data_IF_772192056987
#
_entry.id   IF_772192056987
#
_cell.length_a   1.000
_cell.length_b   1.000
_cell.length_c   1.000
_cell.angle_alpha   90.00
_cell.angle_beta   90.00
_cell.angle_gamma   90.00
#
_symmetry.space_group_name_H-M   'P 1'
#
loop_
_entity.id
_entity.type
_entity.pdbx_description
1 polymer ?
#
# COMPACT_ATOMS: atom_id res chain seq x y z
N UNK A 1 -7.85 6.98 41.79
CA UNK A 1 -7.30 7.75 41.65
C UNK A 1 -5.92 7.24 40.26
N UNK A 2 -7.17 7.07 39.33
CA UNK A 2 -6.80 6.44 38.25
C UNK A 2 -7.09 6.77 37.05
N UNK A 3 -6.46 8.37 36.74
CA UNK A 3 -7.25 9.30 35.65
C UNK A 3 -5.47 10.20 35.23
N UNK A 4 -4.80 9.64 35.72
CA UNK A 4 -3.80 10.86 35.10
C UNK A 4 -2.32 10.50 34.78
N UNK A 5 -2.18 8.78 34.46
CA UNK A 5 -1.07 8.53 33.72
C UNK A 5 -1.17 8.79 31.96
N UNK A 6 -2.51 9.42 31.53
CA UNK A 6 -3.08 9.33 29.58
C UNK A 6 -2.28 11.15 29.73
N UNK A 7 -1.13 11.87 29.96
CA UNK A 7 -0.74 12.60 29.09
C UNK A 7 0.73 12.06 28.85
N UNK A 8 1.15 11.74 27.96
CA UNK A 8 1.81 11.26 27.27
C UNK A 8 2.08 12.62 26.43
N UNK A 9 3.45 13.02 27.15
CA UNK A 9 4.24 13.98 26.23
C UNK A 9 4.90 13.69 25.10
N UNK A 10 4.09 13.75 24.01
CA UNK A 10 4.95 13.53 22.42
C UNK A 10 6.04 14.50 22.05
N UNK A 11 6.82 14.16 22.62
CA UNK A 11 8.14 15.03 22.20
C UNK A 11 8.90 13.70 21.25
N UNK A 12 10.28 13.98 20.86
CA UNK A 12 11.01 13.06 20.15
C UNK A 12 12.14 12.68 21.23
N UNK A 13 11.47 12.16 22.25
CA UNK A 13 12.39 11.69 23.47
C UNK A 13 12.04 10.56 24.17
N UNK A 14 10.02 10.97 23.84
CA UNK A 14 9.44 10.76 25.44
C UNK A 14 9.09 9.31 25.71
N UNK A 15 9.07 8.11 24.46
CA UNK A 15 7.70 7.29 24.31
C UNK A 15 8.14 6.21 25.86
N UNK A 16 9.36 5.76 25.86
CA UNK A 16 10.22 5.13 26.81
C UNK A 16 10.46 5.58 28.66
N UNK A 17 11.22 6.81 28.25
CA UNK A 17 11.43 7.74 29.38
C UNK A 17 10.84 7.79 30.43
N UNK A 18 9.57 8.14 30.16
CA UNK A 18 7.95 8.18 31.17
C UNK A 18 7.74 7.33 31.83
N UNK A 19 7.28 5.89 31.04
CA UNK A 19 5.92 5.49 31.80
C UNK A 19 6.47 4.48 32.27
N UNK A 20 8.07 4.22 32.85
CA UNK A 20 8.52 3.02 33.85
C UNK A 20 9.27 3.94 34.80
N UNK A 21 10.20 4.57 34.59
CA UNK A 21 11.31 5.28 35.23
C UNK A 21 11.29 6.51 36.13
N UNK A 22 9.95 7.56 35.91
CA UNK A 22 9.51 8.30 36.87
C UNK A 22 9.16 7.68 37.49
N UNK A 23 8.12 7.16 37.40
CA UNK A 23 7.23 5.88 38.64
C UNK A 23 8.22 5.57 39.64
N UNK A 24 9.19 4.88 39.31
CA UNK A 24 9.73 3.70 40.30
C UNK A 24 10.87 4.93 40.41
N UNK A 25 11.19 5.88 39.95
CA UNK A 25 12.77 6.79 40.81
C UNK A 25 11.66 7.53 41.69
N UNK A 26 10.62 8.28 41.67
CA UNK A 26 9.72 9.10 42.43
C UNK A 26 9.30 8.40 43.52
N UNK A 27 8.81 6.69 43.34
CA UNK A 27 8.17 6.17 44.42
C UNK A 27 9.33 5.49 45.37
N UNK A 28 10.69 5.00 44.64
CA UNK A 28 11.96 5.12 45.41
C UNK A 28 12.40 5.88 46.49
N UNK A 29 12.12 7.64 45.79
CA UNK A 29 12.32 8.70 46.63
C UNK A 29 11.48 8.50 47.91
N UNK A 30 10.09 8.31 47.56
CA UNK A 30 9.29 8.77 49.10
C UNK A 30 9.38 6.91 49.64
N UNK A 31 9.76 5.85 49.40
CA UNK A 31 9.58 5.21 50.39
C UNK A 31 11.40 4.92 51.26
N UNK A 32 12.41 5.53 50.53
CA UNK A 32 13.34 6.18 50.88
C UNK A 32 13.47 7.11 52.54
N UNK A 33 12.63 7.61 52.31
CA UNK A 33 11.86 9.07 52.87
C UNK A 33 11.25 8.08 54.12
N UNK A 34 10.38 7.67 53.90
CA UNK A 34 9.03 6.54 54.83
C UNK A 34 10.19 6.06 55.26
N UNK A 35 11.13 5.13 54.87
CA UNK A 35 11.75 4.24 55.88
C UNK A 35 13.06 4.90 56.98
N UNK A 36 13.52 6.09 56.71
CA UNK A 36 14.14 7.00 57.59
C UNK A 36 14.23 6.47 58.72
N UNK A 37 15.78 6.39 60.28
CA UNK A 37 15.49 6.07 60.87
C UNK A 37 14.38 7.28 61.54
N UNK A 38 14.34 8.42 61.58
CA UNK A 38 12.91 9.31 61.85
C UNK A 38 11.61 8.90 62.26
N UNK A 39 11.47 8.37 60.94
CA UNK A 39 10.24 8.07 60.65
C UNK A 39 9.63 6.71 61.02
N UNK A 40 10.76 6.04 61.31
CA UNK A 40 10.49 4.74 61.65
C UNK A 40 10.30 4.68 63.47
N UNK A 41 11.60 5.44 64.07
CA UNK A 41 11.25 6.09 65.54
C UNK A 41 9.77 6.81 65.54
N UNK A 42 9.37 7.13 65.04
CA UNK A 42 7.81 8.02 64.87
C UNK A 42 6.82 7.05 64.61
N UNK A 43 6.98 5.65 63.95
CA UNK A 43 5.80 4.24 63.84
C UNK A 43 6.16 3.77 65.22
N UNK A 44 6.98 3.41 65.86
CA UNK A 44 7.24 2.84 66.77
C UNK A 44 6.94 3.62 68.59
N UNK A 45 6.86 5.00 68.36
CA UNK A 45 6.04 5.55 69.57
C UNK A 45 4.77 5.67 68.84
N UNK A 46 4.51 5.86 67.88
CA UNK A 46 2.82 5.84 67.38
C UNK A 46 1.46 4.45 67.76
N UNK A 47 2.47 3.39 67.19
CA UNK A 47 2.02 1.91 67.57
C UNK A 47 2.04 1.34 69.12
N UNK A 48 3.19 2.33 70.13
CA UNK A 48 3.12 1.99 71.65
C UNK A 48 2.02 2.86 72.18
N UNK A 49 1.85 4.14 71.62
CA UNK A 49 0.51 5.42 71.89
C UNK A 49 -0.92 4.43 71.50
N UNK A 50 -1.11 3.96 70.67
CA UNK A 50 -2.33 2.51 70.33
C UNK A 50 -3.23 3.94 69.17
N UNK A 51 -2.26 4.58 68.60
CA UNK A 51 -2.56 5.86 67.90
C UNK A 51 -3.73 5.48 67.08
N UNK A 52 -4.77 6.04 66.72
CA UNK A 52 -5.77 6.13 65.63
C UNK A 52 -5.05 6.40 63.83
N UNK A 53 -3.89 6.56 64.05
CA UNK A 53 -3.48 6.95 62.94
C UNK A 53 -2.28 5.87 62.33
N UNK A 54 -1.78 5.28 63.28
CA UNK A 54 -1.08 4.40 63.44
C UNK A 54 -1.81 3.22 62.09
N UNK A 55 -2.72 2.50 62.23
CA UNK A 55 -3.09 1.91 61.24
C UNK A 55 -3.21 2.44 59.77
N UNK A 56 -3.49 3.60 59.93
CA UNK A 56 -3.75 4.73 58.62
C UNK A 56 -2.27 4.65 57.53
N UNK A 57 -1.24 5.31 58.53
CA UNK A 57 -0.01 5.17 57.94
C UNK A 57 0.85 4.31 57.67
N UNK A 58 0.48 3.02 58.76
CA UNK A 58 1.10 1.15 58.09
C UNK A 58 0.69 0.79 56.52
N UNK A 59 -0.57 1.16 56.43
CA UNK A 59 -1.62 0.98 55.33
C UNK A 59 -0.99 1.58 54.19
N UNK A 60 -0.32 2.63 54.89
CA UNK A 60 -0.08 3.77 53.52
C UNK A 60 1.59 3.15 53.09
N UNK A 61 1.99 2.76 54.48
CA UNK A 61 3.52 2.51 53.71
C UNK A 61 3.49 0.97 52.73
N UNK A 62 2.58 0.16 53.22
CA UNK A 62 2.10 -0.85 52.22
C UNK A 62 2.24 -0.67 50.81
N UNK A 63 0.93 0.31 50.97
CA UNK A 63 0.23 0.80 49.46
C UNK A 63 1.78 1.04 48.62
N UNK A 64 2.27 2.05 49.25
CA UNK A 64 3.83 2.15 48.60
C UNK A 64 4.92 1.34 47.84
N UNK A 65 5.34 0.46 49.38
CA UNK A 65 6.30 -0.55 49.15
C UNK A 65 5.57 -1.60 48.10
N UNK A 66 4.14 -1.71 47.84
CA UNK A 66 3.57 -2.58 46.85
C UNK A 66 3.94 -2.03 45.57
N UNK A 67 3.07 -0.36 45.40
CA UNK A 67 3.72 0.45 44.30
C UNK A 67 5.11 0.19 43.75
N UNK A 68 5.64 0.53 44.38
CA UNK A 68 7.21 0.83 44.03
C UNK A 68 7.69 -0.84 43.45
N UNK A 69 7.45 -2.25 44.17
CA UNK A 69 7.40 -3.58 43.51
C UNK A 69 7.20 -3.65 42.17
N UNK A 70 5.71 -3.07 42.14
CA UNK A 70 5.22 -3.27 40.88
C UNK A 70 5.95 -2.28 39.86
N UNK A 71 6.12 -1.32 40.30
CA UNK A 71 7.02 -0.39 39.87
C UNK A 71 8.64 -1.06 38.81
N UNK A 72 9.19 -1.08 39.94
CA UNK A 72 10.22 -1.78 39.42
C UNK A 72 10.25 -2.88 38.85
N UNK A 73 9.31 -3.54 38.65
CA UNK A 73 8.97 -5.08 37.74
C UNK A 73 8.85 -4.47 36.35
N UNK A 74 7.97 -3.34 36.63
CA UNK A 74 7.39 -3.07 35.17
C UNK A 74 8.79 -2.33 34.04
N UNK A 75 9.20 -1.63 35.02
CA UNK A 75 10.99 -0.79 34.41
C UNK A 75 11.31 -1.83 33.67
N UNK A 76 11.63 -2.99 34.56
CA UNK A 76 13.01 -3.88 34.43
C UNK A 76 12.83 -4.57 33.37
N UNK A 77 11.37 -4.64 33.03
CA UNK A 77 10.77 -5.69 31.86
C UNK A 77 10.42 -5.00 30.41
N UNK A 78 10.06 -3.16 30.84
CA UNK A 78 10.00 -2.52 29.67
C UNK A 78 11.44 -1.67 29.24
N UNK A 79 12.16 -1.90 30.21
CA UNK A 79 13.67 -1.16 29.68
C UNK A 79 14.43 -1.63 28.31
N UNK A 80 14.41 -3.09 28.17
CA UNK A 80 15.05 -3.56 26.97
C UNK A 80 14.02 -3.12 25.79
N UNK A 81 12.80 -2.73 25.41
CA UNK A 81 12.30 -2.11 24.42
C UNK A 81 12.51 -0.78 23.87
N UNK A 82 13.86 -0.29 25.09
CA UNK A 82 14.38 1.35 24.40
C UNK A 82 15.56 1.06 23.48
N UNK A 83 16.16 0.71 23.67
CA UNK A 83 16.93 -0.34 22.69
C UNK A 83 16.41 -0.11 20.99
N UNK A 84 15.32 -0.92 21.16
CA UNK A 84 14.19 -1.25 20.05
C UNK A 84 13.73 0.08 19.17
N UNK A 85 13.28 0.77 20.13
CA UNK A 85 12.65 2.08 19.67
C UNK A 85 13.55 2.89 18.97
N UNK A 86 14.57 3.31 20.18
CA UNK A 86 15.89 3.84 19.73
C UNK A 86 16.09 3.79 18.10
N UNK A 87 15.87 2.73 18.22
CA UNK A 87 16.83 1.70 16.79
C UNK A 87 15.67 2.40 15.30
N UNK A 88 14.36 2.16 15.86
CA UNK A 88 13.78 2.28 14.59
C UNK A 88 13.70 4.18 14.72
N UNK A 89 13.78 4.89 15.54
CA UNK A 89 13.52 6.19 15.12
C UNK A 89 14.89 6.66 14.65
N UNK A 90 15.96 6.09 14.68
CA UNK A 90 17.46 6.37 14.05
C UNK A 90 16.99 5.90 12.44
N UNK A 91 16.61 5.03 12.44
CA UNK A 91 16.39 4.54 10.69
C UNK A 91 15.55 5.28 10.02
N UNK A 92 16.14 5.09 8.65
CA UNK A 92 15.58 5.68 7.55
C UNK A 92 14.19 4.18 7.13
N UNK A 93 12.98 5.02 7.11
CA UNK A 93 11.94 4.23 7.15
C UNK A 93 12.04 3.21 6.43
N UNK A 94 12.79 3.05 5.03
CA UNK A 94 12.82 2.05 3.73
C UNK A 94 13.23 0.90 4.59
N UNK A 95 14.40 0.81 5.87
CA UNK A 95 14.94 -0.11 6.85
C UNK A 95 14.18 -0.71 7.86
N UNK A 96 12.92 0.44 8.68
CA UNK A 96 12.24 -0.33 9.44
C UNK A 96 11.98 -1.72 9.76
N UNK A 97 11.45 -2.08 8.37
CA UNK A 97 10.99 -3.72 8.16
C UNK A 97 11.38 -4.31 9.04
N UNK A 98 12.95 -4.84 8.68
CA UNK A 98 13.67 -5.59 9.75
C UNK A 98 13.52 -5.15 11.62
N UNK A 99 13.66 -4.41 11.82
CA UNK A 99 13.89 -4.03 12.91
C UNK A 99 12.47 -4.24 13.66
N UNK A 100 11.31 -4.52 13.19
CA UNK A 100 9.83 -4.81 13.47
C UNK A 100 9.37 -6.34 14.30
N UNK A 101 10.08 -7.20 13.64
CA UNK A 101 10.22 -8.37 14.28
C UNK A 101 10.94 -8.79 16.04
N UNK A 102 11.76 -8.16 15.59
CA UNK A 102 12.86 -7.73 17.04
C UNK A 102 11.98 -7.41 18.05
N UNK A 103 11.33 -5.91 17.55
CA UNK A 103 10.82 -5.24 18.93
C UNK A 103 9.49 -6.09 19.12
N UNK A 104 8.85 -6.48 18.23
CA UNK A 104 7.31 -7.32 18.91
C UNK A 104 7.74 -8.86 19.89
N UNK A 105 8.79 -9.08 19.87
CA UNK A 105 9.56 -10.12 20.38
C UNK A 105 9.95 -9.65 21.46
N UNK A 106 10.27 -8.32 22.14
CA UNK A 106 10.29 -8.12 23.21
C UNK A 106 9.45 -7.87 23.85
N UNK A 107 8.31 -7.04 23.19
CA UNK A 107 6.66 -6.54 23.47
C UNK A 107 6.40 -8.00 24.09
N UNK A 108 6.65 -9.20 23.54
CA UNK A 108 6.18 -10.60 23.82
C UNK A 108 6.83 -11.24 25.49
N UNK A 109 8.52 -10.81 25.14
CA UNK A 109 9.25 -10.68 26.11
C UNK A 109 8.53 -10.78 27.56
N UNK A 110 8.43 -9.41 27.21
CA UNK A 110 7.52 -8.23 28.58
C UNK A 110 6.72 -8.81 28.86
N UNK A 111 5.43 -9.07 27.90
CA UNK A 111 4.34 -9.62 28.46
C UNK A 111 4.42 -11.12 28.94
N UNK A 112 5.00 -11.76 28.82
CA UNK A 112 5.11 -13.08 29.40
C UNK A 112 6.50 -13.22 30.43
N UNK A 113 7.17 -12.64 31.02
CA UNK A 113 8.29 -12.60 31.84
C UNK A 113 7.67 -11.32 32.93
N UNK A 114 6.88 -10.22 33.01
CA UNK A 114 6.52 -9.57 34.11
C UNK A 114 5.35 -9.69 34.76
N UNK A 115 4.87 -10.21 35.62
CA UNK A 115 3.93 -10.32 36.70
C UNK A 115 3.06 -8.90 36.65
N UNK A 116 3.35 -7.73 36.87
CA UNK A 116 2.91 -6.44 36.72
C UNK A 116 2.41 -5.83 35.79
N UNK A 117 2.98 -5.91 34.88
CA UNK A 117 2.84 -5.35 33.09
C UNK A 117 1.67 -6.32 32.39
N UNK A 118 1.68 -7.55 32.67
CA UNK A 118 0.42 -8.57 32.18
C UNK A 118 -0.47 -7.69 31.92
N UNK A 119 -1.57 -7.22 31.83
CA UNK A 119 -2.36 -6.18 31.50
C UNK A 119 -2.76 -5.42 30.08
N UNK A 120 -3.92 -6.43 29.57
CA UNK A 120 -4.61 -5.66 28.58
C UNK A 120 -4.29 -4.50 28.62
N UNK A 121 -5.08 -3.09 29.10
CA UNK A 121 -4.82 -2.40 28.96
C UNK A 121 -3.56 -1.16 28.94
N UNK A 122 -2.69 -1.59 29.53
CA UNK A 122 -1.23 -1.25 29.61
C UNK A 122 -0.68 -1.75 27.79
N UNK A 123 -0.69 -3.02 27.80
CA UNK A 123 0.05 -3.59 26.62
C UNK A 123 -0.99 -2.76 24.71
N UNK A 124 -1.87 -2.62 25.25
CA UNK A 124 -2.79 -2.00 24.36
C UNK A 124 -1.84 -0.67 23.90
N UNK A 125 -2.06 0.35 25.18
CA UNK A 125 -1.15 1.59 25.26
C UNK A 125 0.26 1.49 24.46
N UNK A 126 0.90 0.51 24.79
CA UNK A 126 1.79 0.37 24.39
C UNK A 126 2.43 0.08 22.53
N UNK A 127 1.44 -0.85 22.20
CA UNK A 127 1.10 -0.86 20.67
C UNK A 127 0.85 0.64 20.47
N UNK A 128 -0.41 1.12 20.63
CA UNK A 128 -0.94 2.02 20.23
C UNK A 128 0.30 3.08 19.97
N UNK A 129 1.19 3.65 21.23
CA UNK A 129 2.33 4.45 20.85
C UNK A 129 3.33 3.74 19.95
N UNK A 130 4.01 2.53 19.76
CA UNK A 130 4.75 2.10 18.16
C UNK A 130 3.79 2.40 17.34
N UNK A 131 2.29 2.24 17.14
CA UNK A 131 1.59 2.69 15.83
C UNK A 131 1.86 3.92 15.73
N UNK A 132 1.86 4.98 16.60
CA UNK A 132 2.39 6.28 16.55
C UNK A 132 3.55 6.95 16.24
N UNK A 133 4.61 6.14 16.72
CA UNK A 133 5.80 6.10 16.14
C UNK A 133 6.38 5.82 14.64
N UNK A 134 5.48 5.17 14.15
CA UNK A 134 5.66 4.52 13.08
C UNK A 134 5.17 5.47 11.89
N UNK A 135 3.94 5.99 12.54
CA UNK A 135 2.96 6.85 11.85
C UNK A 135 3.92 8.19 11.45
N UNK A 136 4.66 8.74 12.94
CA UNK A 136 5.03 10.27 12.22
C UNK A 136 6.63 9.73 11.44
N UNK A 137 7.08 8.57 11.72
CA UNK A 137 8.65 8.09 10.96
C UNK A 137 8.26 7.95 9.71
N UNK A 138 6.63 7.25 9.14
CA UNK A 138 5.96 7.31 7.71
C UNK A 138 5.56 9.05 7.12
N UNK A 139 5.38 9.84 8.30
CA UNK A 139 4.97 10.77 7.88
C UNK A 139 6.48 11.75 7.52
N UNK A 140 7.62 11.30 8.04
CA UNK A 140 8.25 12.40 7.99
C UNK A 140 9.32 12.09 6.72
N UNK A 141 9.15 10.64 6.09
CA UNK A 141 9.65 9.67 5.13
C UNK A 141 9.09 10.19 3.59
N UNK A 142 7.58 10.39 3.69
CA UNK A 142 6.88 10.90 2.99
C UNK A 142 6.94 12.48 2.35
N UNK A 143 6.88 13.14 3.40
CA UNK A 143 6.84 14.67 3.37
C UNK A 143 5.43 15.20 2.76
N UNK A 144 4.60 14.81 3.44
CA UNK A 144 3.01 15.62 2.60
C UNK A 144 2.83 16.44 1.94
N UNK A 145 3.94 17.50 1.89
CA UNK A 145 3.89 19.17 1.46
C UNK A 145 4.13 18.85 0.19
N UNK A 146 5.15 18.10 -0.21
CA UNK A 146 5.56 17.97 -1.44
C UNK A 146 5.03 16.38 -2.13
N UNK A 147 4.42 15.59 -1.81
CA UNK A 147 3.96 13.97 -1.86
C UNK A 147 3.01 14.16 -3.11
N UNK A 148 2.63 14.96 -3.42
CA UNK A 148 1.39 15.15 -4.90
C UNK A 148 1.78 16.20 -5.62
N UNK A 149 3.03 17.14 -5.36
CA UNK A 149 3.81 18.34 -5.98
C UNK A 149 4.87 18.03 -6.98
N UNK A 150 5.84 16.91 -6.06
CA UNK A 150 7.05 16.27 -6.59
C UNK A 150 6.83 15.03 -7.47
N UNK A 151 7.80 14.21 -8.05
CA UNK A 151 7.83 13.29 -9.25
C UNK A 151 6.88 11.74 -9.05
N UNK A 152 5.67 12.29 -9.41
CA UNK A 152 4.48 11.15 -9.17
C UNK A 152 5.47 9.47 -9.06
N UNK A 153 6.18 9.37 -9.90
CA UNK A 153 7.02 8.16 -9.70
C UNK A 153 7.34 7.31 -8.68
N UNK A 154 8.70 8.52 -7.64
CA UNK A 154 9.39 8.21 -7.02
C UNK A 154 8.15 8.43 -5.57
N UNK A 155 7.04 9.30 -5.90
CA UNK A 155 6.24 9.61 -4.89
C UNK A 155 5.03 8.11 -4.49
N UNK A 156 5.05 7.76 -5.70
CA UNK A 156 4.03 6.47 -5.51
C UNK A 156 4.63 5.49 -5.03
N UNK A 157 6.08 5.29 -4.71
CA UNK A 157 6.82 4.12 -4.88
C UNK A 157 7.17 4.78 -3.49
N UNK A 158 7.79 5.52 -2.95
CA UNK A 158 7.57 5.87 -1.53
C UNK A 158 6.14 5.71 -0.48
N UNK A 159 4.92 5.95 -1.42
CA UNK A 159 3.62 5.25 -1.02
C UNK A 159 3.62 3.91 -0.38
N UNK A 160 4.19 2.95 -1.59
CA UNK A 160 3.48 1.60 -1.83
C UNK A 160 4.76 0.93 -0.76
N UNK A 161 5.95 1.87 -0.62
CA UNK A 161 7.15 1.09 0.70
C UNK A 161 6.37 0.99 2.41
N UNK A 162 5.66 2.54 2.15
CA UNK A 162 5.03 2.79 3.74
C UNK A 162 3.79 1.46 3.55
N UNK A 163 3.03 2.04 2.51
CA UNK A 163 1.64 0.69 2.84
C UNK A 163 2.46 -0.79 3.24
N UNK A 164 3.35 -1.17 2.50
CA UNK A 164 4.21 -2.49 2.36
C UNK A 164 4.34 -2.58 4.17
N UNK A 165 5.16 -1.77 4.64
CA UNK A 165 6.03 -1.71 5.49
C UNK A 165 4.92 -1.93 7.14
N UNK A 166 3.81 -1.09 6.92
CA UNK A 166 3.07 -0.98 7.86
C UNK A 166 2.14 -2.11 8.20
N UNK A 167 1.59 -3.05 6.53
CA UNK A 167 0.96 -3.75 6.65
C UNK A 167 2.00 -5.21 6.74
N UNK A 168 3.46 -5.20 7.01
CA UNK A 168 3.75 -6.23 7.41
C UNK A 168 4.03 -6.23 8.79
N UNK A 169 4.15 -4.93 9.39
CA UNK A 169 4.14 -4.96 10.72
C UNK A 169 2.84 -5.26 11.21
N UNK A 170 1.56 -5.44 10.83
CA UNK A 170 0.27 -6.02 11.39
C UNK A 170 0.28 -6.96 11.53
N UNK A 171 0.75 -8.20 10.28
CA UNK A 171 0.80 -9.16 10.12
C UNK A 171 2.28 -9.90 10.60
N UNK A 172 3.22 -9.26 11.08
CA UNK A 172 4.21 -9.54 12.05
C UNK A 172 3.75 -9.43 13.99
N UNK A 173 2.72 -8.88 13.51
CA UNK A 173 1.52 -8.84 15.70
C UNK A 173 0.92 -9.60 15.62
N UNK A 174 -0.04 -10.02 14.33
CA UNK A 174 -0.94 -10.88 14.09
C UNK A 174 0.18 -12.53 14.38
N UNK A 175 0.91 -12.55 13.81
CA UNK A 175 1.74 -14.19 14.07
C UNK A 175 2.07 -14.59 15.55
N UNK A 176 2.58 -13.14 15.91
CA UNK A 176 3.30 -12.91 17.20
C UNK A 176 2.04 -13.44 18.41
N UNK A 177 0.81 -12.74 18.26
CA UNK A 177 -0.17 -13.01 18.80
C UNK A 177 -0.34 -14.37 18.93
N UNK A 178 -0.95 -15.29 17.69
CA UNK A 178 -1.15 -16.41 17.37
C UNK A 178 -0.22 -17.30 18.14
N UNK A 179 1.09 -16.95 17.68
CA UNK A 179 2.37 -17.92 18.36
C UNK A 179 3.04 -17.21 19.74
N UNK A 180 2.08 -16.75 20.49
CA UNK A 180 2.25 -16.32 22.13
C UNK A 180 2.92 -17.30 23.20
N UNK A 181 1.94 -18.41 22.81
CA UNK A 181 1.89 -19.91 24.02
C UNK A 181 3.77 -20.06 23.39
N UNK A 182 4.41 -19.98 22.82
CA UNK A 182 5.62 -20.88 22.48
C UNK A 182 6.74 -19.94 23.45
N UNK A 183 6.37 -18.51 23.51
CA UNK A 183 7.11 -18.17 24.99
C UNK A 183 6.81 -18.33 26.77
N UNK A 184 5.86 -19.06 26.54
CA UNK A 184 5.75 -20.37 27.75
C UNK A 184 6.12 -21.40 28.38
N UNK A 185 6.49 -21.84 29.37
CA UNK A 185 7.11 -23.30 29.26
C UNK A 185 6.09 -24.23 29.29
N UNK A 186 6.39 -25.39 29.39
CA UNK A 186 5.32 -26.89 28.91
C UNK A 186 4.66 -26.50 30.42
N UNK A 187 3.08 -26.20 30.30
CA UNK A 187 2.62 -26.28 31.46
C UNK A 187 2.11 -25.50 32.45
N UNK A 188 2.99 -24.17 31.90
CA UNK A 188 2.73 -22.79 32.75
C UNK A 188 1.18 -21.99 31.80
N UNK A 189 0.35 -21.39 32.54
CA UNK A 189 -1.13 -21.16 32.45
C UNK A 189 -0.66 -20.00 31.17
N UNK A 190 -1.44 -19.74 29.90
CA UNK A 190 -0.60 -18.58 29.07
C UNK A 190 -1.74 -17.74 29.32
N UNK A 191 -0.94 -16.65 29.80
CA UNK A 191 -1.53 -15.52 29.10
C UNK A 191 -1.93 -15.12 27.98
N UNK A 192 -3.39 -14.84 27.50
CA UNK A 192 -3.16 -14.28 25.79
C UNK A 192 -3.45 -12.60 26.29
N UNK A 193 -3.70 -12.52 25.09
CA UNK A 193 -3.35 -11.08 24.29
C UNK A 193 -4.97 -10.82 24.25
N UNK A 194 -5.76 -10.81 25.51
CA UNK A 194 -7.48 -10.51 25.15
C UNK A 194 -7.96 -9.17 25.23
N UNK A 195 -7.91 -8.56 24.19
CA UNK A 195 -8.55 -7.25 23.53
C UNK A 195 -8.66 -7.36 22.13
N UNK A 196 -9.42 -6.23 21.41
CA UNK A 196 -9.78 -6.30 19.76
C UNK A 196 -8.36 -5.69 19.18
N UNK A 197 -8.10 -6.13 17.95
CA UNK A 197 -7.13 -5.46 17.33
C UNK A 197 -7.47 -4.30 16.94
N UNK A 198 -8.68 -3.71 16.82
CA UNK A 198 -9.05 -2.48 16.64
C UNK A 198 -8.63 -1.59 17.65
N UNK A 199 -8.58 -1.78 18.98
CA UNK A 199 -8.49 -1.10 20.36
C UNK A 199 -6.74 -0.66 20.09
N UNK A 200 -6.32 -1.59 19.20
CA UNK A 200 -4.39 -1.50 18.66
C UNK A 200 -4.58 -0.29 17.27
N UNK A 201 -5.16 -0.91 16.45
CA UNK A 201 -4.67 -0.13 14.99
C UNK A 201 -5.80 0.55 14.24
N UNK A 202 -6.74 1.57 15.16
CA UNK A 202 -7.94 2.07 15.23
C UNK A 202 -7.29 3.39 14.21
N UNK A 203 -6.08 4.02 14.64
CA UNK A 203 -5.52 5.20 13.89
C UNK A 203 -4.80 4.68 12.63
N UNK A 204 -3.95 3.46 12.91
CA UNK A 204 -3.11 3.44 11.76
C UNK A 204 -3.89 2.59 10.59
N UNK A 205 -5.63 1.84 11.09
CA UNK A 205 -6.24 1.52 9.49
C UNK A 205 -6.49 3.11 9.06
N UNK A 206 -6.76 3.93 9.36
CA UNK A 206 -7.21 5.70 9.29
C UNK A 206 -6.06 5.88 8.79
N UNK A 207 -4.99 6.19 8.75
CA UNK A 207 -3.81 6.27 7.87
C UNK A 207 -3.41 5.15 6.82
N UNK A 208 -3.53 3.93 6.94
CA UNK A 208 -3.58 2.77 6.04
C UNK A 208 -4.94 3.40 4.79
N UNK A 209 -5.76 3.77 5.08
CA UNK A 209 -6.78 4.15 4.26
C UNK A 209 -6.75 5.48 3.55
N UNK A 210 -6.35 6.61 4.30
CA UNK A 210 -5.29 6.96 3.74
C UNK A 210 -4.33 7.37 2.89
N UNK A 211 -3.90 6.84 3.02
CA UNK A 211 -2.39 6.55 2.10
C UNK A 211 -3.06 5.56 0.93
N UNK A 212 -4.06 4.62 1.13
CA UNK A 212 -4.52 3.82 0.01
C UNK A 212 -5.02 4.71 -0.80
N UNK A 213 -5.97 5.82 -0.70
CA UNK A 213 -6.64 6.80 -1.53
C UNK A 213 -5.45 7.78 -1.87
N UNK A 214 -4.25 7.83 -1.61
CA UNK A 214 -3.18 9.01 -2.44
C UNK A 214 -2.62 7.79 -3.12
N UNK A 215 -2.63 6.53 -3.34
CA UNK A 215 -1.90 5.73 -3.89
C UNK A 215 -2.76 5.41 -5.19
N UNK A 216 -4.00 5.56 -5.03
CA UNK A 216 -4.71 5.80 -6.25
C UNK A 216 -4.76 6.47 -7.19
N UNK A 217 -4.65 7.83 -6.16
CA UNK A 217 -4.93 9.06 -7.10
C UNK A 217 -3.22 9.35 -8.24
N UNK A 218 -2.35 8.93 -7.50
CA UNK A 218 -1.06 8.69 -7.93
C UNK A 218 -0.98 7.73 -9.17
N UNK A 219 -1.67 6.46 -8.90
CA UNK A 219 -1.45 5.19 -9.96
C UNK A 219 -2.16 5.57 -10.87
N UNK A 220 -3.35 6.40 -11.33
CA UNK A 220 -4.18 7.20 -11.88
C UNK A 220 -3.44 7.78 -12.69
N UNK A 221 -3.02 9.26 -11.84
CA UNK A 221 -2.53 9.97 -12.41
C UNK A 221 -1.30 9.82 -13.79
N UNK A 222 -0.38 8.29 -12.97
CA UNK A 222 0.58 7.89 -13.65
C UNK A 222 0.15 7.66 -15.13
N UNK A 223 -0.62 7.11 -14.72
CA UNK A 223 -1.49 5.87 -16.26
C UNK A 223 -1.85 7.28 -17.23
N UNK A 224 -2.35 8.49 -16.91
CA UNK A 224 -3.03 9.04 -17.43
C UNK A 224 -2.01 10.15 -17.95
N UNK A 225 -0.66 10.01 -17.65
CA UNK A 225 0.62 10.73 -18.20
C UNK A 225 1.42 10.33 -19.50
N UNK A 226 0.91 8.81 -19.59
CA UNK A 226 1.12 8.13 -21.14
C UNK A 226 0.75 8.66 -22.33
N UNK A 227 -0.75 9.22 -22.27
CA UNK A 227 -1.06 9.80 -22.80
C UNK A 227 -0.52 11.39 -23.70
N UNK A 228 0.22 11.73 -23.04
CA UNK A 228 1.47 12.61 -23.95
C UNK A 228 2.07 11.98 -24.93
N UNK A 229 2.40 10.87 -24.87
CA UNK A 229 2.60 9.68 -26.44
C UNK A 229 1.75 8.94 -27.07
N UNK A 230 0.60 9.29 -27.07
CA UNK A 230 -0.63 8.82 -28.07
C UNK A 230 -0.54 9.98 -29.22
N UNK A 231 -0.18 8.87 -30.20
CA UNK A 231 -0.23 10.05 -31.67
C UNK A 231 -1.32 8.62 -32.84
N UNK A 232 -2.06 9.31 -33.07
CA UNK A 232 -2.76 8.31 -34.14
C UNK A 232 -2.21 8.55 -35.62
N UNK A 233 -2.05 7.53 -36.08
CA UNK A 233 -1.54 8.13 -37.93
C UNK A 233 -2.84 8.07 -38.82
N UNK A 234 -2.70 8.47 -39.72
CA UNK A 234 -3.72 8.20 -40.64
C UNK A 234 -5.04 9.19 -40.87
N UNK A 235 -5.75 9.10 -42.19
CA UNK A 235 -6.45 10.36 -42.35
C UNK A 235 -7.41 11.33 -41.61
N UNK A 236 -7.74 10.61 -40.39
CA UNK A 236 -8.66 11.17 -39.45
C UNK A 236 -7.15 11.19 -38.02
N UNK A 237 -6.07 10.56 -38.33
CA UNK A 237 -5.20 10.76 -36.96
C UNK A 237 -5.13 12.43 -36.37
N UNK A 238 -4.39 12.92 -37.26
CA UNK A 238 -4.37 14.12 -36.99
C UNK A 238 -5.41 15.31 -35.84
N UNK A 239 -6.91 14.75 -36.54
CA UNK A 239 -7.88 15.11 -35.45
C UNK A 239 -8.14 14.55 -33.94
N UNK A 240 -7.63 13.10 -34.31
CA UNK A 240 -7.54 12.25 -33.15
C UNK A 240 -6.77 12.63 -31.79
N UNK A 241 -5.35 12.77 -32.56
CA UNK A 241 -4.36 13.12 -31.74
C UNK A 241 -4.51 14.35 -31.07
N UNK A 242 -5.32 15.36 -31.94
CA UNK A 242 -5.82 16.31 -31.54
C UNK A 242 -6.74 16.67 -30.08
N UNK A 243 -7.48 15.47 -30.24
CA UNK A 243 -8.56 14.98 -29.05
C UNK A 243 -8.10 14.37 -28.15
N UNK A 244 -6.73 14.19 -27.83
CA UNK A 244 -6.18 12.93 -27.22
C UNK A 244 -5.50 14.13 -26.67
N UNK A 245 -4.96 15.23 -27.16
CA UNK A 245 -3.99 16.55 -26.19
C UNK A 245 -4.98 17.39 -25.69
N UNK A 246 -5.85 17.48 -25.95
CA UNK A 246 -6.73 18.32 -25.20
C UNK A 246 -7.37 17.76 -23.80
N UNK A 247 -7.55 16.51 -24.30
CA UNK A 247 -7.83 15.18 -22.76
C UNK A 247 -6.93 15.63 -22.22
N UNK A 248 -5.54 15.26 -22.67
CA UNK A 248 -4.41 15.91 -21.51
C UNK A 248 -4.24 16.88 -20.75
N UNK A 249 -4.01 17.88 -21.74
CA UNK A 249 -3.94 19.34 -21.27
C UNK A 249 -4.95 19.59 -20.20
N UNK A 250 -6.35 19.03 -20.32
CA UNK A 250 -7.22 19.43 -19.61
C UNK A 250 -7.04 18.77 -18.01
N UNK A 251 -6.49 17.22 -18.04
CA UNK A 251 -6.14 16.32 -17.16
C UNK A 251 -4.94 17.14 -16.40
N UNK A 252 -3.68 17.49 -16.75
CA UNK A 252 -2.69 18.09 -16.48
C UNK A 252 -3.51 19.49 -15.20
N UNK A 253 -4.41 20.53 -16.00
CA UNK A 253 -4.77 21.32 -14.75
C UNK A 253 -5.47 20.90 -14.09
N UNK A 254 -6.36 20.20 -13.95
CA UNK A 254 -7.02 19.21 -13.21
C UNK A 254 -6.31 19.11 -12.18
N UNK A 255 -4.96 17.99 -12.42
CA UNK A 255 -4.36 17.58 -11.58
C UNK A 255 -2.98 18.59 -10.72
N UNK A 256 -2.76 19.53 -11.69
CA UNK A 256 -1.94 20.89 -11.00
C UNK A 256 -2.95 21.70 -10.06
N UNK A 257 -4.23 21.80 -10.25
CA UNK A 257 -5.15 22.51 -9.18
C UNK A 257 -5.41 21.58 -7.91
N UNK A 258 -5.37 20.48 -8.54
CA UNK A 258 -5.27 19.68 -6.66
C UNK A 258 -4.27 19.26 -6.28
N UNK A 259 -2.99 18.95 -6.75
CA UNK A 259 -1.59 19.25 -5.95
C UNK A 259 -1.31 20.48 -5.84
N UNK A 260 -2.03 21.40 -5.85
CA UNK A 260 -1.48 22.40 -5.34
C UNK A 260 -2.42 23.36 -4.17
N UNK A 261 -3.08 22.82 -3.83
CA UNK A 261 -4.01 22.79 -2.55
C UNK A 261 -2.95 23.15 -1.00
N UNK A 262 -3.55 23.72 0.13
CA UNK A 262 -2.50 24.11 0.92
C UNK A 262 -2.53 23.08 2.25
N UNK A 263 -3.90 22.32 2.23
CA UNK A 263 -3.90 21.09 2.76
C UNK A 263 -3.09 20.19 3.41
N UNK A 264 -2.59 19.47 4.38
CA UNK A 264 -1.88 18.60 4.66
C UNK A 264 -2.60 17.30 3.55
N UNK A 265 -2.58 16.58 2.83
CA UNK A 265 -3.03 15.51 2.02
C UNK A 265 -3.10 13.86 2.81
N UNK A 266 -2.06 14.00 4.02
CA UNK A 266 -2.21 12.81 4.99
C UNK A 266 -2.92 12.76 6.39
N UNK A 267 -3.07 14.45 6.32
CA UNK A 267 -3.82 14.55 7.89
C UNK A 267 -5.49 14.42 7.87
N UNK A 268 -5.54 13.48 8.63
CA UNK A 268 -6.80 12.15 8.90
C UNK A 268 -7.60 13.29 9.49
N UNK A 269 -7.55 14.20 10.38
CA UNK A 269 -8.61 15.35 10.49
C UNK A 269 -9.17 16.17 9.42
N UNK A 270 -8.33 16.15 8.12
CA UNK A 270 -8.91 16.72 6.77
C UNK A 270 -9.98 16.05 6.26
N UNK A 271 -11.33 16.53 6.18
CA UNK A 271 -12.57 16.37 5.48
C UNK A 271 -12.07 16.69 4.11
N UNK A 272 -12.02 18.10 3.67
CA UNK A 272 -11.73 18.64 2.58
C UNK A 272 -10.77 17.92 1.41
N UNK A 273 -9.77 17.30 1.25
CA UNK A 273 -9.23 16.35 0.70
C UNK A 273 -10.02 15.25 0.05
N UNK A 274 -10.83 14.63 1.20
CA UNK A 274 -11.57 13.40 0.96
C UNK A 274 -12.50 13.84 -0.06
N UNK A 275 -13.40 14.85 -0.69
CA UNK A 275 -13.75 15.80 -1.11
C UNK A 275 -13.22 15.92 -2.44
N UNK A 276 -12.22 16.75 -2.50
CA UNK A 276 -11.56 17.34 -3.73
C UNK A 276 -10.79 15.87 -4.05
N UNK A 277 -10.49 15.10 -3.72
CA UNK A 277 -10.11 13.48 -4.32
C UNK A 277 -11.19 12.71 -4.79
N UNK A 278 -12.54 12.85 -4.27
CA UNK A 278 -13.61 12.47 -4.85
C UNK A 278 -14.01 13.15 -6.02
N UNK A 279 -13.88 14.37 -6.47
CA UNK A 279 -14.28 15.60 -7.37
C UNK A 279 -13.07 14.68 -8.60
N UNK A 280 -11.85 14.83 -8.04
CA UNK A 280 -10.99 14.73 -9.09
C UNK A 280 -11.26 13.26 -9.77
N UNK A 281 -11.67 11.93 -8.95
CA UNK A 281 -12.04 11.06 -9.65
C UNK A 281 -13.04 10.97 -10.36
N UNK A 282 -14.55 11.83 -9.96
CA UNK A 282 -15.36 11.59 -11.04
C UNK A 282 -14.96 12.57 -11.92
N UNK A 283 -13.50 13.43 -12.05
CA UNK A 283 -13.30 13.99 -13.29
C UNK A 283 -11.95 13.43 -14.50
N UNK A 284 -11.35 12.10 -13.51
CA UNK A 284 -10.50 11.37 -14.17
C UNK A 284 -12.04 10.19 -14.44
N UNK A 285 -12.53 9.61 -13.99
CA UNK A 285 -13.49 8.99 -14.71
C UNK A 285 -14.41 9.62 -16.44
N UNK A 286 -14.93 10.65 -16.11
CA UNK A 286 -14.96 11.24 -17.58
C UNK A 286 -14.18 11.80 -18.53
N UNK A 287 -12.67 11.94 -18.28
CA UNK A 287 -11.72 11.50 -18.94
C UNK A 287 -11.38 10.23 -19.49
N UNK A 288 -11.46 9.02 -18.58
CA UNK A 288 -11.84 7.45 -19.23
C UNK A 288 -13.15 7.68 -20.14
N UNK A 289 -13.85 7.93 -19.92
CA UNK A 289 -15.24 8.02 -20.69
C UNK A 289 -14.74 8.48 -22.46
N UNK A 290 -13.94 9.28 -22.41
CA UNK A 290 -13.73 10.43 -23.26
C UNK A 290 -12.19 9.68 -24.30
N UNK A 291 -11.88 9.31 -23.57
CA UNK A 291 -10.26 8.50 -24.16
C UNK A 291 -11.43 7.31 -24.82
N UNK A 292 -11.93 6.03 -24.14
CA UNK A 292 -12.84 5.23 -24.58
C UNK A 292 -13.37 5.38 -25.87
N UNK A 293 -14.00 6.66 -26.16
CA UNK A 293 -15.02 6.80 -27.11
C UNK A 293 -14.24 7.72 -28.52
N UNK A 294 -12.98 7.74 -27.96
CA UNK A 294 -12.09 8.65 -29.06
C UNK A 294 -10.88 7.04 -29.75
N UNK A 295 -11.12 5.96 -28.59
CA UNK A 295 -10.33 5.04 -29.47
C UNK A 295 -11.53 3.77 -29.88
N UNK A 296 -12.45 4.15 -29.50
CA UNK A 296 -13.78 3.23 -30.15
C UNK A 296 -14.13 4.04 -31.78
N UNK A 297 -14.14 5.26 -31.67
CA UNK A 297 -13.60 6.20 -33.19
C UNK A 297 -12.78 5.68 -34.26
N UNK A 298 -11.22 5.81 -33.53
CA UNK A 298 -10.11 5.51 -34.13
C UNK A 298 -10.25 3.65 -34.71
N UNK A 299 -10.56 3.08 -33.75
CA UNK A 299 -10.75 1.67 -34.00
C UNK A 299 -12.30 1.50 -35.46
N UNK A 300 -13.14 1.98 -35.33
CA UNK A 300 -14.16 1.98 -36.24
C UNK A 300 -13.36 2.07 -37.72
N UNK A 301 -12.58 3.41 -37.59
CA UNK A 301 -11.79 3.91 -38.28
C UNK A 301 -10.61 2.73 -38.97
N UNK A 302 -10.44 1.69 -38.37
CA UNK A 302 -8.92 1.05 -39.04
C UNK A 302 -9.12 0.38 -40.20
N UNK A 303 -8.82 0.01 -41.27
CA UNK A 303 -8.89 -0.59 -42.24
C UNK A 303 -8.85 -1.55 -42.21
N UNK A 304 -7.42 -1.66 -41.69
CA UNK A 304 -6.74 -3.14 -41.80
C UNK A 304 -6.65 -4.06 -40.44
N UNK A 305 -6.29 -5.04 -40.00
CA UNK A 305 -6.20 -6.33 -38.77
C UNK A 305 -4.91 -5.43 -37.93
N UNK A 306 -3.80 -4.90 -39.28
CA UNK A 306 -2.80 -4.49 -38.73
C UNK A 306 -2.65 -2.93 -37.96
N UNK A 307 -3.36 -1.91 -38.53
CA UNK A 307 -3.83 -0.44 -38.21
C UNK A 307 -4.39 -0.77 -36.35
N UNK A 308 -5.73 -2.04 -36.53
CA UNK A 308 -6.20 -2.35 -35.35
C UNK A 308 -5.17 -2.60 -33.88
N UNK A 309 -4.49 -3.39 -34.14
CA UNK A 309 -3.31 -4.05 -33.54
C UNK A 309 -2.37 -3.21 -33.19
N UNK A 310 -2.13 -2.09 -33.75
CA UNK A 310 -1.16 -0.77 -33.48
C UNK A 310 -1.96 -0.11 -33.00
N UNK A 311 -3.42 0.27 -32.79
CA UNK A 311 -4.16 1.09 -32.22
C UNK A 311 -4.01 0.07 -30.85
N UNK A 312 -4.44 -0.78 -30.24
CA UNK A 312 -4.72 -1.72 -28.95
C UNK A 312 -3.22 -1.50 -28.36
N UNK A 313 -2.02 -1.56 -28.99
CA UNK A 313 -0.63 -1.58 -28.26
C UNK A 313 -0.30 0.10 -28.15
N UNK A 314 -0.57 1.05 -29.07
CA UNK A 314 -0.17 2.18 -28.62
C UNK A 314 -1.11 2.76 -27.38
N UNK A 315 -2.81 2.48 -26.73
CA UNK A 315 -3.10 2.54 -25.44
C UNK A 315 -2.62 1.97 -24.62
N UNK A 316 -2.30 0.30 -24.56
CA UNK A 316 -1.63 -0.18 -24.05
C UNK A 316 -2.90 -0.54 -22.83
N UNK A 317 -1.83 -0.32 -21.38
CA UNK A 317 -2.12 -0.10 -20.21
C UNK A 317 -3.75 0.29 -19.83
N UNK A 318 -3.98 1.71 -20.45
CA UNK A 318 -4.98 2.43 -20.88
C UNK A 318 -6.46 1.51 -20.81
N UNK A 319 -6.48 0.52 -21.58
CA UNK A 319 -7.55 -0.50 -21.98
C UNK A 319 -7.74 -1.22 -20.90
N UNK A 320 -6.69 -1.42 -20.26
CA UNK A 320 -7.64 -2.17 -18.93
C UNK A 320 -7.58 -1.42 -17.20
N UNK A 321 -7.70 -0.30 -18.52
CA UNK A 321 -8.46 0.44 -16.88
C UNK A 321 -10.51 0.38 -17.03
N UNK A 322 -11.35 0.09 -16.15
CA UNK A 322 -12.09 -0.24 -15.76
C UNK A 322 -13.06 0.23 -16.67
N UNK A 323 -13.32 1.92 -16.68
CA UNK A 323 -14.01 2.56 -17.64
C UNK A 323 -13.81 2.27 -19.36
N UNK A 324 -12.65 2.41 -19.69
CA UNK A 324 -12.32 2.01 -20.80
C UNK A 324 -12.39 0.76 -21.41
N UNK A 325 -12.08 -0.51 -20.52
CA UNK A 325 -12.13 -2.02 -20.88
C UNK A 325 -13.60 -2.39 -21.01
N UNK A 326 -14.48 -1.52 -20.09
CA UNK A 326 -15.82 -2.05 -20.62
C UNK A 326 -16.50 -1.11 -21.28
N UNK A 327 -16.65 -0.12 -21.98
CA UNK A 327 -16.61 0.56 -23.32
C UNK A 327 -16.14 -0.22 -24.50
N UNK A 328 -14.94 -0.46 -24.51
CA UNK A 328 -14.20 -1.21 -25.17
C UNK A 328 -14.49 -3.07 -25.67
N UNK A 329 -15.16 -3.39 -24.92
CA UNK A 329 -15.25 -4.81 -24.78
C UNK A 329 -15.67 -5.42 -26.31
N UNK A 330 -16.75 -4.93 -26.94
CA UNK A 330 -17.88 -5.41 -28.11
C UNK A 330 -16.08 -4.99 -29.30
N UNK A 331 -15.41 -4.10 -29.23
CA UNK A 331 -14.26 -4.40 -29.93
C UNK A 331 -13.40 -5.39 -30.27
N UNK A 332 -13.12 -6.58 -29.35
CA UNK A 332 -12.79 -7.67 -29.56
C UNK A 332 -13.09 -8.42 -30.65
N UNK A 333 -14.64 -8.35 -30.63
CA UNK A 333 -15.48 -9.61 -31.23
C UNK A 333 -15.17 -8.94 -32.68
N UNK A 334 -15.01 -7.55 -33.21
CA UNK A 334 -14.81 -7.24 -34.44
C UNK A 334 -13.41 -7.25 -34.90
N UNK A 335 -12.70 -7.49 -34.06
CA UNK A 335 -10.99 -7.81 -34.39
C UNK A 335 -11.03 -8.99 -34.78
N UNK A 336 -11.80 -10.00 -33.94
CA UNK A 336 -11.77 -11.50 -34.27
C UNK A 336 -12.52 -11.67 -35.59
N UNK A 337 -13.27 -11.21 -36.04
CA UNK A 337 -14.56 -11.38 -37.19
C UNK A 337 -13.73 -10.36 -38.41
N UNK A 338 -12.63 -9.58 -38.19
CA UNK A 338 -11.37 -9.08 -39.12
C UNK A 338 -10.48 -9.75 -39.29
N UNK A 339 -10.05 -10.83 -38.46
CA UNK A 339 -9.03 -11.79 -38.70
C UNK A 339 -9.29 -13.22 -39.61
N UNK A 340 -10.94 -13.34 -39.19
CA UNK A 340 -11.47 -14.43 -39.70
C UNK A 340 -11.47 -14.12 -41.33
N UNK A 341 -12.00 -12.70 -41.80
CA UNK A 341 -11.98 -12.12 -43.17
C UNK A 341 -10.75 -12.53 -43.63
N UNK A 342 -9.62 -12.11 -42.92
CA UNK A 342 -8.22 -11.80 -43.22
C UNK A 342 -7.90 -13.38 -44.04
N UNK A 343 -8.34 -14.49 -42.77
CA UNK A 343 -8.20 -16.34 -42.91
C UNK A 343 -8.75 -16.49 -44.48
N UNK A 344 -9.71 -15.59 -44.55
CA UNK A 344 -10.95 -16.32 -45.71
C UNK A 344 -10.22 -16.03 -47.13
N UNK A 345 -9.92 -14.59 -47.15
CA UNK A 345 -9.19 -13.82 -47.84
C UNK A 345 -7.98 -15.04 -48.41
N UNK A 346 -7.25 -15.66 -47.45
CA UNK A 346 -5.88 -15.74 -47.65
C UNK A 346 -5.95 -17.74 -48.35
N UNK A 347 -7.59 -18.07 -47.83
CA UNK A 347 -8.01 -19.13 -48.42
C UNK A 347 -8.03 -18.80 -49.63
N UNK A 348 -9.11 -17.62 -50.09
CA UNK A 348 -9.20 -17.22 -51.82
C UNK A 348 -7.76 -17.57 -52.33
N UNK A 349 -7.01 -16.62 -52.38
CA UNK A 349 -5.55 -16.47 -52.54
C UNK A 349 -5.12 -17.75 -53.19
N UNK A 350 -4.92 -18.72 -51.66
CA UNK A 350 -4.23 -19.97 -51.96
C UNK A 350 -5.39 -20.60 -53.13
N UNK A 351 -6.77 -20.77 -53.13
CA UNK A 351 -7.59 -21.44 -54.01
C UNK A 351 -7.21 -20.92 -55.02
N UNK A 352 -7.10 -19.62 -55.72
CA UNK A 352 -6.57 -19.09 -56.87
C UNK A 352 -5.49 -19.34 -57.13
N UNK A 353 -4.61 -19.66 -56.46
CA UNK A 353 -2.98 -19.75 -56.91
C UNK A 353 -3.41 -21.61 -57.32
N UNK A 354 -3.78 -22.28 -56.60
CA UNK A 354 -3.57 -23.77 -57.40
C UNK A 354 -4.72 -23.76 -58.76
N UNK A 355 -5.46 -22.94 -58.42
CA UNK A 355 -6.69 -23.29 -60.11
C UNK A 355 -5.71 -22.83 -60.94
N UNK A 356 -4.79 -21.34 -60.95
CA UNK A 356 -4.03 -21.12 -61.92
C UNK A 356 -2.53 -22.05 -62.66
N UNK A 357 -2.41 -22.50 -61.31
CA UNK A 357 -1.66 -24.10 -61.45
C UNK A 357 -1.99 -24.99 -62.42
N UNK A 358 -3.38 -25.55 -61.91
CA UNK A 358 -3.86 -26.29 -62.94
C UNK A 358 -4.01 -25.81 -64.49
N UNK A 359 -4.16 -24.55 -64.91
CA UNK A 359 -4.60 -23.93 -66.01
C UNK A 359 -3.08 -24.13 -66.86
N UNK A 360 -2.48 -23.54 -65.96
CA UNK A 360 -1.21 -23.09 -66.75
C UNK A 360 0.20 -24.29 -66.92
N UNK A 361 -0.16 -25.43 -65.80
CA UNK A 361 0.81 -26.42 -65.66
C UNK A 361 2.06 -26.56 -65.09
N UNK A 362 2.07 -25.32 -64.79
CA UNK A 362 2.99 -25.12 -63.83
C UNK A 362 2.61 -23.43 -62.44
N UNK A 363 3.32 -23.35 -61.12
CA UNK A 363 2.83 -22.08 -60.71
C UNK A 363 3.10 -21.08 -60.99
N UNK A 364 2.68 -20.12 -60.64
CA UNK A 364 2.86 -18.97 -61.06
C UNK A 364 3.97 -18.54 -59.79
N UNK A 365 4.97 -17.84 -60.59
CA UNK A 365 6.03 -17.68 -59.57
C UNK A 365 6.06 -16.52 -59.55
N UNK A 366 7.28 -15.68 -58.58
CA UNK A 366 7.97 -14.34 -58.50
C UNK A 366 9.05 -14.69 -59.60
N UNK A 367 9.26 -13.71 -60.45
CA UNK A 367 10.23 -13.08 -61.45
C UNK A 367 11.62 -13.85 -61.15
N UNK A 368 12.04 -14.26 -62.14
CA UNK A 368 13.68 -14.92 -61.95
C UNK A 368 13.54 -16.03 -60.90
N UNK A 369 12.46 -16.61 -59.99
CA UNK A 369 12.45 -18.06 -59.05
C UNK A 369 12.58 -19.27 -60.39
N UNK A 370 13.48 -20.03 -60.08
CA UNK A 370 12.92 -21.69 -60.14
C UNK A 370 11.59 -22.04 -59.69
N UNK A 371 10.86 -23.00 -60.52
CA UNK A 371 9.37 -23.59 -60.48
C UNK A 371 9.20 -24.26 -58.88
N UNK A 372 10.28 -25.17 -58.48
CA UNK A 372 9.96 -25.46 -57.27
C UNK A 372 10.01 -24.64 -55.92
N UNK A 373 11.07 -23.57 -56.49
CA UNK A 373 11.59 -23.03 -55.11
C UNK A 373 10.72 -21.80 -55.03
N UNK A 374 9.50 -21.60 -56.11
CA UNK A 374 9.37 -20.55 -56.06
C UNK A 374 7.81 -20.72 -55.67
N UNK A 375 7.60 -21.76 -55.84
CA UNK A 375 6.47 -22.55 -55.56
C UNK A 375 6.29 -22.61 -53.91
N UNK A 376 7.49 -23.32 -52.99
CA UNK A 376 7.18 -23.43 -51.67
C UNK A 376 7.89 -22.02 -51.14
N UNK A 377 8.41 -21.21 -51.60
CA UNK A 377 8.55 -19.22 -51.41
C UNK A 377 7.12 -18.81 -51.09
N UNK A 378 6.00 -18.89 -51.97
CA UNK A 378 5.18 -18.31 -52.17
C UNK A 378 4.21 -18.99 -50.98
N UNK A 379 3.91 -20.67 -51.19
CA UNK A 379 3.70 -20.86 -49.86
C UNK A 379 3.89 -20.14 -48.69
N UNK A 380 5.38 -20.24 -47.91
CA UNK A 380 5.63 -19.92 -47.00
C UNK A 380 5.70 -18.53 -46.79
N UNK A 381 5.47 -17.64 -47.91
CA UNK A 381 5.11 -16.04 -47.62
C UNK A 381 3.66 -15.70 -47.33
N UNK A 382 2.42 -16.52 -47.71
CA UNK A 382 0.72 -16.90 -47.38
C UNK A 382 1.06 -17.77 -45.80
N UNK A 383 1.59 -18.08 -45.57
CA UNK A 383 1.71 -18.46 -44.35
C UNK A 383 2.33 -17.74 -43.51
N UNK A 384 3.31 -16.97 -43.43
CA UNK A 384 3.86 -16.34 -42.78
C UNK A 384 3.11 -15.24 -42.24
N UNK A 385 2.23 -14.49 -43.59
CA UNK A 385 1.35 -13.38 -43.18
C UNK A 385 0.04 -14.01 -42.35
N UNK A 386 0.09 -14.78 -42.31
CA UNK A 386 -1.38 -15.76 -41.39
C UNK A 386 -0.53 -15.88 -39.91
N UNK A 387 0.47 -16.16 -40.11
CA UNK A 387 1.20 -16.57 -38.28
C UNK A 387 1.62 -15.56 -37.79
N UNK A 388 1.90 -13.97 -38.46
CA UNK A 388 2.13 -12.65 -38.25
C UNK A 388 0.86 -12.34 -37.39
N UNK A 389 0.18 -12.31 -37.93
CA UNK A 389 -1.36 -11.60 -37.77
C UNK A 389 -1.47 -12.73 -36.39
N UNK A 390 -1.55 -13.57 -36.69
CA UNK A 390 -1.81 -14.19 -35.44
C UNK A 390 -0.86 -14.17 -34.33
N UNK A 391 -0.06 -14.13 -34.49
CA UNK A 391 1.23 -13.34 -33.49
C UNK A 391 0.51 -12.57 -32.28
N UNK A 392 0.40 -11.63 -33.11
CA UNK A 392 -0.45 -10.08 -32.43
C UNK A 392 -1.24 -10.37 -31.68
N UNK A 393 -2.22 -11.51 -31.55
CA UNK A 393 -3.41 -12.20 -30.48
C UNK A 393 -3.08 -12.49 -29.60
N UNK A 394 -1.97 -13.12 -29.45
CA UNK A 394 -0.87 -13.92 -28.41
C UNK A 394 -0.90 -13.02 -27.09
N UNK A 395 -0.57 -11.36 -27.67
CA UNK A 395 -0.16 -10.38 -26.97
C UNK A 395 -1.36 -9.66 -26.27
N UNK A 396 -2.75 -10.33 -26.74
CA UNK A 396 -4.15 -9.75 -26.24
C UNK A 396 -4.39 -10.51 -25.20
N UNK A 397 -4.84 -9.93 -23.66
CA UNK A 397 -4.94 -10.83 -22.39
C UNK A 397 -6.95 -10.30 -22.29
N UNK A 398 -7.11 -10.43 -23.19
CA UNK A 398 -8.75 -10.38 -23.20
C UNK A 398 -9.26 -11.72 -22.63
N UNK A 399 -10.53 -11.86 -22.33
CA UNK A 399 -11.35 -12.94 -22.26
C UNK A 399 -11.20 -13.77 -23.49
N UNK A 400 -12.07 -12.69 -24.55
CA UNK A 400 -12.57 -13.24 -25.66
C UNK A 400 -11.87 -14.15 -26.62
N UNK A 401 -10.20 -13.78 -26.24
CA UNK A 401 -9.17 -14.27 -27.11
C UNK A 401 -8.34 -15.69 -26.62
N UNK A 402 -8.77 -15.92 -25.59
CA UNK A 402 -8.09 -16.32 -24.76
C UNK A 402 -9.24 -18.04 -24.86
N UNK A 403 -10.50 -17.89 -25.31
CA UNK A 403 -11.19 -19.19 -25.86
C UNK A 403 -10.88 -19.62 -27.32
#
# INVERSE_FOLDING_TARGET
MDGLCGQLMLTQYGLVTCLGCCRCDDLECIYSQLTTRKVRNMMEVLERIESSYFPVFKSMLMDVEAALTEARDIHLHLMPLRRHLEAIEKAEFSKVKPLLLPLLHVVCLAWVTSQHYSVPARLVVLLQEICNLLIQQALAYLSPEDLLKGEMEESLGKVQMVLSILNDFKGAFEDRREKLHTYYEPGQEVKEWDFHATMVFSRLDSFLKRLGMVEDLLTNALDLMKLEKIEFSGIKGKALSQQVLDVYEEFQEAYKVFAERTYDCLDLTNTDFEQDAFDFQQKVEDIDRRLATIFIQAFDDALDLEHAFKLLYMYGSLLERPVIAADTADKYSVLISMFNSALNDASLIYSRHIQAELELGSPPVHKNMPVVAGALGWARELRARIQAQFGCFRHITHPCVSS
#
